data_IF_895530635159
#
_entry.id   IF_895530635159
#
_cell.length_a   1.000
_cell.length_b   1.000
_cell.length_c   1.000
_cell.angle_alpha   90.00
_cell.angle_beta   90.00
_cell.angle_gamma   90.00
#
_symmetry.space_group_name_H-M   'P 1'
#
loop_
_entity.id
_entity.type
_entity.pdbx_description
1 polymer ?
#
# COMPACT_ATOMS: atom_id res chain seq x y z
N UNK A 1 46.74 18.04 -13.08
CA UNK A 1 45.59 18.05 -12.22
C UNK A 1 44.35 16.68 -12.07
N UNK A 2 44.82 15.83 -11.44
CA UNK A 2 44.26 14.90 -10.80
C UNK A 2 43.36 14.72 -9.47
N UNK A 3 41.98 14.85 -10.14
CA UNK A 3 40.66 14.86 -9.59
C UNK A 3 40.74 13.81 -8.06
N UNK A 4 40.87 14.28 -7.32
CA UNK A 4 40.87 13.73 -5.98
C UNK A 4 39.62 13.96 -5.01
N UNK A 5 38.80 14.79 -5.59
CA UNK A 5 37.58 15.14 -4.53
C UNK A 5 36.58 14.63 -4.04
N UNK A 6 36.11 13.01 -4.81
CA UNK A 6 35.51 12.33 -3.78
C UNK A 6 35.80 11.46 -3.11
N UNK A 7 35.86 11.73 -1.40
CA UNK A 7 36.21 10.80 -0.93
C UNK A 7 35.38 9.48 -0.51
N UNK A 8 35.54 8.41 -1.29
CA UNK A 8 34.38 7.11 -1.39
C UNK A 8 33.74 7.08 -0.49
N UNK A 9 33.91 7.07 0.87
CA UNK A 9 33.55 7.26 2.22
C UNK A 9 31.91 8.38 2.38
N UNK A 10 32.56 9.50 2.06
CA UNK A 10 31.48 10.55 1.96
C UNK A 10 30.46 10.36 1.26
N UNK A 11 30.65 9.51 -0.41
CA UNK A 11 29.44 9.42 -1.22
C UNK A 11 28.68 7.79 -0.91
N UNK A 12 29.39 7.02 -0.39
CA UNK A 12 28.81 5.87 0.19
C UNK A 12 28.03 6.14 1.59
N UNK A 13 27.86 7.10 2.20
CA UNK A 13 27.53 7.66 3.23
C UNK A 13 26.21 8.46 2.99
N UNK A 14 26.40 9.45 1.85
CA UNK A 14 25.23 10.40 1.20
C UNK A 14 24.37 9.65 1.13
N UNK A 15 24.97 8.13 0.16
CA UNK A 15 23.95 7.34 -0.66
C UNK A 15 23.22 6.61 0.93
N UNK A 16 23.55 5.60 1.36
CA UNK A 16 22.61 5.35 2.59
C UNK A 16 22.01 6.37 3.58
N UNK A 17 22.19 7.46 3.41
CA UNK A 17 21.27 8.43 4.16
C UNK A 17 20.16 8.72 3.52
N UNK A 18 20.62 8.63 1.78
CA UNK A 18 19.10 8.71 1.06
C UNK A 18 18.40 7.69 1.24
N UNK A 19 19.13 6.80 0.74
CA UNK A 19 18.14 4.95 1.07
C UNK A 19 17.80 5.05 2.35
N UNK A 20 18.07 5.25 3.48
CA UNK A 20 17.34 5.29 4.97
C UNK A 20 15.97 6.09 5.05
N UNK A 21 16.16 7.74 4.29
CA UNK A 21 14.93 8.26 3.76
C UNK A 21 14.33 7.50 3.24
N UNK A 22 14.43 7.52 1.97
CA UNK A 22 13.36 7.11 0.85
C UNK A 22 12.68 5.83 1.67
N UNK A 23 13.25 4.66 1.91
CA UNK A 23 12.75 3.63 3.04
C UNK A 23 11.98 4.03 4.22
N UNK A 24 12.13 4.88 4.73
CA UNK A 24 11.36 5.62 5.65
C UNK A 24 10.30 5.76 5.23
N UNK A 25 10.25 6.98 3.53
CA UNK A 25 8.58 7.16 3.43
C UNK A 25 8.30 6.20 2.56
N UNK A 26 8.66 5.27 1.89
CA UNK A 26 7.93 4.16 1.43
C UNK A 26 7.36 3.88 2.53
N UNK A 27 7.97 3.00 3.68
CA UNK A 27 6.82 2.51 4.21
C UNK A 27 5.87 2.74 5.18
N UNK A 28 6.15 4.62 5.33
CA UNK A 28 5.22 5.48 5.90
C UNK A 28 3.71 5.46 4.91
N UNK A 29 4.07 5.58 3.82
CA UNK A 29 3.01 5.17 2.65
C UNK A 29 2.46 4.44 2.42
N UNK A 30 3.09 2.83 2.59
CA UNK A 30 2.21 1.36 2.95
C UNK A 30 1.29 1.64 4.31
N UNK A 31 2.05 1.72 4.73
CA UNK A 31 1.33 2.07 6.44
C UNK A 31 0.01 2.35 6.24
N UNK A 32 0.03 3.86 5.89
CA UNK A 32 -1.13 4.67 5.59
C UNK A 32 -2.57 3.88 4.61
N UNK A 33 -1.62 3.28 3.41
CA UNK A 33 -2.51 2.31 2.11
C UNK A 33 -3.02 1.51 3.04
N UNK A 34 -2.31 0.55 3.59
CA UNK A 34 -3.02 0.01 4.75
C UNK A 34 -4.21 0.19 5.65
N UNK A 35 -4.02 0.89 6.59
CA UNK A 35 -4.39 1.72 6.92
C UNK A 35 -5.91 2.06 6.71
N UNK A 36 -6.34 3.15 5.49
CA UNK A 36 -6.63 3.30 4.67
C UNK A 36 -7.80 2.55 4.67
N UNK A 37 -7.31 0.95 3.82
CA UNK A 37 -7.96 -0.09 3.06
C UNK A 37 -9.04 -0.43 4.61
N UNK A 38 -8.08 -0.52 5.78
CA UNK A 38 -8.76 -0.94 6.69
C UNK A 38 -10.10 -0.17 6.76
N UNK A 39 -10.45 1.25 6.93
CA UNK A 39 -11.38 2.11 7.29
C UNK A 39 -12.19 1.63 6.29
N UNK A 40 -11.85 1.88 4.76
CA UNK A 40 -12.91 1.59 3.66
C UNK A 40 -13.69 0.01 4.08
N UNK A 41 -12.86 -0.84 3.88
CA UNK A 41 -13.66 -2.21 4.50
C UNK A 41 -14.53 -2.58 5.95
N UNK A 42 -14.48 -1.89 6.97
CA UNK A 42 -14.94 -1.46 7.81
C UNK A 42 -16.19 -0.37 7.63
N UNK A 43 -16.01 0.52 6.63
CA UNK A 43 -17.19 1.28 6.47
C UNK A 43 -17.88 0.79 5.89
N UNK A 44 -17.89 0.01 4.55
CA UNK A 44 -18.57 -0.79 3.49
C UNK A 44 -18.96 -2.08 4.36
N UNK A 45 -18.43 -2.93 5.42
CA UNK A 45 -19.19 -3.81 6.45
C UNK A 45 -19.88 -3.25 7.37
N UNK A 46 -20.04 -1.85 7.80
CA UNK A 46 -21.07 -1.19 8.34
C UNK A 46 -22.11 -0.81 7.34
N UNK A 47 -22.17 -0.18 6.26
CA UNK A 47 -23.23 0.13 5.36
C UNK A 47 -23.83 -1.09 5.28
N UNK A 48 -23.34 -2.33 4.55
CA UNK A 48 -24.43 -3.58 4.44
C UNK A 48 -24.88 -4.33 5.91
N UNK A 49 -24.23 -4.20 7.07
CA UNK A 49 -25.24 -4.72 8.03
C UNK A 49 -25.78 -3.85 8.62
N UNK A 50 -26.10 -2.35 7.75
CA UNK A 50 -27.34 -1.52 8.88
C UNK A 50 -28.20 -1.69 7.16
N UNK A 51 -28.21 -1.94 5.86
CA UNK A 51 -28.68 -2.53 5.13
C UNK A 51 -29.52 -3.24 5.36
N UNK A 52 -28.72 -4.85 5.60
CA UNK A 52 -29.47 -5.86 6.41
C UNK A 52 -30.69 -5.90 7.39
N UNK A 53 -29.96 -5.01 8.13
CA UNK A 53 -30.96 -4.23 9.47
C UNK A 53 -31.96 -3.99 9.47
N UNK A 54 -32.11 -3.03 8.02
CA UNK A 54 -33.13 -2.81 7.51
C UNK A 54 -34.43 -3.30 6.71
N UNK A 55 -33.45 -4.94 6.24
CA UNK A 55 -34.01 -5.65 5.32
C UNK A 55 -35.89 -6.06 6.09
N UNK A 56 -36.78 -5.97 4.64
CA UNK A 56 -37.90 -6.42 5.21
C UNK A 56 -37.88 -7.81 5.18
N UNK A 57 -37.29 -8.97 4.71
CA UNK A 57 -37.36 -10.10 4.16
C UNK A 57 -36.11 -10.71 4.19
N UNK A 58 -35.84 -12.26 4.06
CA UNK A 58 -34.92 -12.69 3.98
C UNK A 58 -33.83 -12.86 2.57
N UNK A 59 -34.92 -12.66 2.14
CA UNK A 59 -34.44 -12.43 0.23
C UNK A 59 -33.61 -11.13 0.02
N UNK A 60 -34.20 -10.20 0.87
CA UNK A 60 -33.57 -9.08 0.60
C UNK A 60 -31.84 -9.04 1.59
N UNK A 61 -31.95 -9.26 2.59
CA UNK A 61 -31.02 -9.81 3.22
C UNK A 61 -29.81 -10.73 2.19
N UNK A 62 -30.34 -11.47 1.66
CA UNK A 62 -29.48 -12.49 0.95
C UNK A 62 -28.65 -11.76 -0.09
N UNK A 63 -29.89 -10.68 -0.96
CA UNK A 63 -29.58 -10.17 -2.08
C UNK A 63 -28.36 -9.15 -1.48
N UNK A 64 -28.07 -8.35 0.05
CA UNK A 64 -27.40 -7.46 0.23
C UNK A 64 -25.73 -8.25 0.50
N UNK A 65 -25.90 -9.33 0.98
CA UNK A 65 -24.93 -10.44 1.01
C UNK A 65 -24.25 -10.66 -0.01
N UNK A 66 -24.73 -10.91 -1.18
CA UNK A 66 -24.26 -11.16 -2.53
C UNK A 66 -23.62 -9.97 -3.05
N UNK A 67 -24.42 -8.83 -3.05
CA UNK A 67 -23.96 -8.11 -3.78
C UNK A 67 -22.63 -7.11 -2.93
N UNK A 68 -22.75 -7.14 -1.06
CA UNK A 68 -21.85 -6.67 -0.50
C UNK A 68 -20.62 -7.88 -0.85
N UNK A 69 -20.87 -9.29 -1.65
CA UNK A 69 -19.45 -10.22 -1.28
C UNK A 69 -19.01 -9.88 -2.82
N UNK A 70 -19.85 -9.61 -3.68
CA UNK A 70 -19.51 -9.24 -5.18
C UNK A 70 -18.42 -8.05 -5.20
N UNK A 71 -19.06 -6.72 -4.23
CA UNK A 71 -18.35 -5.61 -4.06
C UNK A 71 -16.83 -5.43 -3.86
N UNK A 72 -16.91 -6.18 -2.59
CA UNK A 72 -15.74 -6.60 -1.42
C UNK A 72 -14.65 -7.89 -2.42
N UNK A 73 -15.16 -8.58 -3.28
CA UNK A 73 -14.00 -9.25 -4.61
C UNK A 73 -13.35 -7.90 -5.49
N UNK A 74 -14.45 -7.52 -5.78
CA UNK A 74 -13.98 -6.11 -6.80
C UNK A 74 -12.95 -5.29 -6.00
N UNK A 75 -13.36 -4.80 -4.95
CA UNK A 75 -12.23 -3.77 -4.05
C UNK A 75 -10.90 -4.64 -3.67
N UNK A 76 -11.24 -6.26 -3.20
CA UNK A 76 -9.60 -7.05 -2.87
C UNK A 76 -9.25 -7.26 -3.57
N UNK A 77 -9.78 -6.86 -4.73
CA UNK A 77 -8.98 -7.11 -6.44
C UNK A 77 -7.65 -6.25 -6.64
N UNK A 78 -8.47 -5.01 -6.24
CA UNK A 78 -7.83 -3.86 -6.70
C UNK A 78 -6.86 -3.26 -5.43
N UNK A 79 -6.58 -3.63 -3.87
CA UNK A 79 -6.13 -3.36 -3.09
C UNK A 79 -4.84 -4.04 -3.28
N UNK A 80 -4.79 -5.33 -3.70
CA UNK A 80 -4.36 -6.47 -4.06
C UNK A 80 -3.22 -6.23 -4.78
N UNK A 81 -3.47 -5.04 -6.32
CA UNK A 81 -2.69 -4.47 -6.96
C UNK A 81 -1.95 -3.59 -6.29
N UNK A 82 -2.59 -3.11 -5.70
CA UNK A 82 -2.00 -1.11 -5.34
C UNK A 82 -1.02 -1.55 -4.42
N UNK A 83 -0.94 -2.56 -3.31
CA UNK A 83 -0.29 -3.36 -2.22
C UNK A 83 1.14 -4.27 -3.08
N UNK A 84 0.79 -4.81 -4.11
CA UNK A 84 1.93 -5.38 -4.84
C UNK A 84 2.82 -4.32 -5.58
N UNK A 85 2.31 -2.99 -5.76
CA UNK A 85 2.50 -2.15 -6.83
C UNK A 85 4.00 -1.43 -5.99
N UNK A 86 3.33 -0.85 -4.76
CA UNK A 86 3.84 -0.35 -3.19
C UNK A 86 5.19 -1.42 -3.40
N UNK A 87 5.06 -2.59 -3.25
CA UNK A 87 5.89 -3.74 -2.36
C UNK A 87 7.01 -4.33 -3.49
N UNK A 88 6.68 -3.72 -5.05
CA UNK A 88 7.66 -4.03 -5.69
C UNK A 88 8.58 -2.60 -6.12
N UNK A 89 7.75 -1.67 -5.94
CA UNK A 89 8.36 -0.07 -6.33
C UNK A 89 9.38 -0.07 -5.08
N UNK A 90 8.93 -0.42 -3.42
CA UNK A 90 9.92 -0.93 -2.54
C UNK A 90 11.28 -1.29 -3.01
N UNK A 91 11.06 -2.82 -3.91
CA UNK A 91 12.02 -4.03 -4.15
C UNK A 91 12.99 -2.99 -5.21
N UNK A 92 12.22 -2.15 -5.97
CA UNK A 92 13.08 -1.94 -7.09
C UNK A 92 13.75 -0.27 -6.37
N UNK A 93 13.22 0.36 -5.62
CA UNK A 93 14.45 1.12 -4.38
C UNK A 93 15.49 0.83 -3.96
N UNK A 94 14.98 -0.91 -3.02
CA UNK A 94 16.39 -1.16 -2.54
C UNK A 94 17.52 -1.03 -3.42
N UNK A 95 17.39 -2.12 -4.64
CA UNK A 95 18.35 -2.70 -5.16
C UNK A 95 18.74 -1.61 -6.29
N UNK A 96 18.08 0.17 -6.74
CA UNK A 96 18.42 0.67 -7.07
C UNK A 96 19.80 1.79 -6.11
N UNK A 97 19.80 1.84 -5.45
CA UNK A 97 20.26 2.54 -3.90
C UNK A 97 21.65 1.12 -3.66
N UNK A 98 21.36 -0.14 -3.78
CA UNK A 98 22.75 -0.78 -3.47
C UNK A 98 23.32 -0.71 -4.55
N UNK A 99 22.87 -0.56 -6.05
CA UNK A 99 23.64 -0.86 -7.16
C UNK A 99 24.15 0.57 -8.12
N UNK A 100 24.05 1.51 -6.85
CA UNK A 100 24.55 2.95 -7.45
C UNK A 100 23.70 3.24 -9.20
N UNK A 101 22.72 2.81 -9.17
CA UNK A 101 21.85 3.44 -10.20
C UNK A 101 20.53 3.56 -9.85
N UNK A 102 20.41 4.87 -9.00
CA UNK A 102 19.32 5.67 -8.80
C UNK A 102 18.89 6.57 -9.80
#
# INVERSE_FOLDING_TARGET
>A
MADTDSNPAAAASERMRAAGSAMTEQGSQLGLAILSQAEANTQEAFRAMRAAAQANDVAEVMRIQSDYLRDQGARSMAQAREVSEMIAQFGRSAVGQMTGRG
#
